data_IF_128817835473
#
_entry.id   IF_128817835473
#
_cell.length_a   1.000
_cell.length_b   1.000
_cell.length_c   1.000
_cell.angle_alpha   90.00
_cell.angle_beta   90.00
_cell.angle_gamma   90.00
#
_symmetry.space_group_name_H-M   'P 1'
#
loop_
_entity.id
_entity.type
_entity.pdbx_description
1 polymer ?
#
# COMPACT_ATOMS: atom_id res chain seq x y z
N UNK A 1 -16.39 -1.92 -12.54
CA UNK A 1 -16.24 -2.54 -11.55
C UNK A 1 -17.84 -2.59 -11.08
N UNK A 2 -18.14 -3.83 -11.55
CA UNK A 2 -19.97 -4.12 -11.71
C UNK A 2 -19.65 -5.13 -9.94
N UNK A 3 -19.87 -5.37 -8.90
CA UNK A 3 -19.74 -5.93 -7.50
C UNK A 3 -21.13 -6.58 -8.04
N UNK A 4 -21.81 -8.00 -8.20
CA UNK A 4 -22.77 -8.65 -7.93
C UNK A 4 -23.61 -8.53 -6.65
N UNK A 5 -23.37 -8.07 -5.63
CA UNK A 5 -24.15 -7.34 -4.41
C UNK A 5 -23.25 -5.98 -3.59
N UNK A 6 -23.93 -5.38 -3.23
CA UNK A 6 -23.37 -3.92 -2.53
C UNK A 6 -24.41 -4.05 -1.10
N UNK A 7 -23.43 -4.27 0.10
CA UNK A 7 -23.54 -4.80 1.15
C UNK A 7 -23.69 -3.37 2.06
N UNK A 8 -24.40 -2.90 2.62
CA UNK A 8 -24.69 -1.25 3.27
C UNK A 8 -25.13 -1.75 5.14
N UNK A 9 -23.73 -2.00 5.81
CA UNK A 9 -23.72 -2.89 6.80
C UNK A 9 -24.51 -1.34 8.08
N UNK A 10 -25.43 -1.30 9.13
CA UNK A 10 -25.51 -0.53 10.08
C UNK A 10 -24.56 0.01 11.19
N UNK A 11 -24.11 -1.37 11.42
CA UNK A 11 -22.51 -1.45 12.75
C UNK A 11 -22.13 -2.35 12.68
N UNK A 12 -20.96 -2.83 13.52
CA UNK A 12 -20.47 -3.85 13.98
C UNK A 12 -21.31 -5.24 13.53
N UNK A 13 -22.22 -5.40 13.42
CA UNK A 13 -23.05 -7.26 13.78
C UNK A 13 -23.21 -7.27 12.39
N UNK A 14 -23.24 -6.27 11.50
CA UNK A 14 -23.75 -6.67 9.75
C UNK A 14 -22.55 -6.38 9.20
N UNK A 15 -21.15 -5.93 9.72
CA UNK A 15 -19.98 -6.15 9.32
C UNK A 15 -19.47 -7.64 9.29
N UNK A 16 -19.70 -8.07 10.66
CA UNK A 16 -19.50 -9.20 11.26
C UNK A 16 -20.07 -10.76 10.71
N UNK A 17 -21.06 -10.29 10.11
CA UNK A 17 -22.69 -11.52 9.41
C UNK A 17 -22.03 -11.09 8.07
N UNK A 18 -21.52 -10.00 7.41
CA UNK A 18 -20.96 -10.44 6.02
C UNK A 18 -19.92 -10.49 5.62
N UNK A 19 -18.75 -10.58 6.67
CA UNK A 19 -17.46 -11.09 6.26
C UNK A 19 -17.90 -12.86 6.50
N UNK A 20 -18.20 -13.45 7.82
CA UNK A 20 -18.41 -14.85 7.94
C UNK A 20 -19.11 -15.43 6.86
N UNK A 21 -20.20 -14.84 6.07
CA UNK A 21 -20.88 -15.50 4.96
C UNK A 21 -19.61 -15.51 3.94
N UNK A 22 -19.17 -13.94 3.72
CA UNK A 22 -18.12 -14.09 2.72
C UNK A 22 -17.58 -15.19 2.78
N UNK A 23 -16.85 -15.32 3.80
CA UNK A 23 -15.40 -16.39 4.35
C UNK A 23 -16.26 -18.01 3.96
N UNK A 24 -17.47 -18.38 4.73
CA UNK A 24 -18.42 -19.42 4.17
C UNK A 24 -18.36 -19.58 2.90
N UNK A 25 -18.94 -18.64 2.12
CA UNK A 25 -19.43 -18.72 0.17
C UNK A 25 -17.90 -18.30 -0.37
N UNK A 26 -16.47 -18.28 -0.14
CA UNK A 26 -15.40 -18.26 -0.61
C UNK A 26 -15.95 -16.97 -1.57
N UNK A 27 -16.17 -15.87 -1.05
CA UNK A 27 -16.59 -14.85 -2.12
C UNK A 27 -15.76 -13.42 -1.27
N UNK A 28 -15.07 -12.84 -2.20
CA UNK A 28 -14.34 -11.55 -1.96
C UNK A 28 -14.91 -10.13 -1.49
N UNK A 29 -14.37 -9.88 -0.35
CA UNK A 29 -14.93 -8.20 -0.45
C UNK A 29 -14.16 -7.08 -0.37
N UNK A 30 -14.27 -6.70 -1.04
CA UNK A 30 -14.14 -5.23 -1.05
C UNK A 30 -14.72 -3.69 -0.58
N UNK A 31 -14.20 -3.26 0.68
CA UNK A 31 -14.60 -1.95 1.19
C UNK A 31 -14.70 -0.60 0.89
N UNK A 32 -15.68 -0.03 1.26
CA UNK A 32 -15.92 1.39 0.16
C UNK A 32 -16.23 1.91 1.31
N UNK A 33 -15.17 3.02 1.87
CA UNK A 33 -15.53 4.04 2.55
C UNK A 33 -16.00 5.33 1.66
N UNK A 34 -15.05 5.71 1.07
CA UNK A 34 -15.71 7.43 0.16
C UNK A 34 -15.29 7.16 -1.29
N UNK A 35 -14.92 5.84 -1.81
CA UNK A 35 -14.80 4.99 -3.15
C UNK A 35 -13.28 5.93 -3.51
N UNK A 36 -13.02 6.71 -3.36
CA UNK A 36 -11.91 7.82 -3.90
C UNK A 36 -10.04 6.87 -4.12
N UNK A 37 -10.68 5.01 -4.39
CA UNK A 37 -9.29 4.13 -4.20
C UNK A 37 -8.95 4.32 -6.15
N UNK A 38 -7.94 5.26 -6.56
CA UNK A 38 -7.80 4.93 -8.13
C UNK A 38 -7.70 3.52 -9.09
N UNK A 39 -7.02 2.39 -8.22
CA UNK A 39 -7.01 1.38 -8.43
C UNK A 39 -8.42 0.50 -8.74
N UNK A 40 -9.12 0.89 -8.08
CA UNK A 40 -10.76 0.53 -7.80
C UNK A 40 -11.10 -0.36 -6.87
N UNK A 41 -9.91 -0.69 -5.95
CA UNK A 41 -9.86 -1.34 -5.04
C UNK A 41 -11.02 -1.24 -3.40
N UNK A 42 -11.90 -0.57 -3.95
CA UNK A 42 -12.40 0.04 -3.14
C UNK A 42 -14.01 -0.47 -3.60
N UNK A 43 -13.92 -1.57 -4.55
CA UNK A 43 -14.92 -2.72 -5.51
C UNK A 43 -14.30 -3.63 -6.12
N UNK A 44 -15.27 -4.08 -6.74
CA UNK A 44 -15.29 -5.68 -7.10
C UNK A 44 -16.19 -6.44 -8.28
N UNK A 45 -15.76 -7.08 -8.74
CA UNK A 45 -16.79 -7.78 -9.83
C UNK A 45 -16.73 -9.40 -9.80
N UNK A 46 -17.89 -9.70 -10.77
CA UNK A 46 -18.55 -11.22 -10.74
C UNK A 46 -19.22 -11.26 -9.38
N UNK A 47 -19.10 -12.45 -8.46
CA UNK A 47 -19.92 -13.20 -7.24
C UNK A 47 -19.50 -12.36 -6.21
N UNK A 48 -18.60 -11.60 -6.13
CA UNK A 48 -18.26 -10.64 -4.83
C UNK A 48 -18.95 -10.11 -4.22
N UNK A 49 -18.60 -9.37 -3.26
CA UNK A 49 -19.84 -8.27 -2.95
C UNK A 49 -18.56 -7.12 -2.37
N UNK A 50 -19.40 -6.07 -2.57
CA UNK A 50 -18.83 -4.28 -1.86
C UNK A 50 -19.28 -4.29 -0.84
N UNK A 51 -18.42 -3.90 0.32
CA UNK A 51 -19.28 -3.61 1.15
C UNK A 51 -19.17 -2.16 1.50
N UNK A 52 -20.21 -1.24 1.86
CA UNK A 52 -20.15 -0.03 0.96
C UNK A 52 -20.59 0.71 2.28
N UNK A 53 -19.76 1.45 3.24
CA UNK A 53 -19.35 1.79 4.82
C UNK A 53 -20.09 3.31 4.59
N UNK A 54 -20.17 4.00 3.36
CA UNK A 54 -20.56 5.51 2.75
C UNK A 54 -21.37 5.53 4.19
N UNK A 55 -22.72 5.33 4.68
CA UNK A 55 -23.74 5.75 5.54
C UNK A 55 -23.50 5.09 6.86
N UNK A 56 -22.13 4.61 7.35
CA UNK A 56 -22.31 3.65 8.47
C UNK A 56 -20.70 4.50 9.12
N UNK A 57 -20.24 4.54 10.23
CA UNK A 57 -18.99 4.72 10.23
C UNK A 57 -18.69 5.82 10.31
N UNK A 58 -19.84 7.11 11.03
CA UNK A 58 -19.46 8.50 11.14
C UNK A 58 -19.33 9.28 12.28
N UNK A 59 -18.56 8.75 13.45
CA UNK A 59 -18.92 9.67 14.95
C UNK A 59 -17.48 10.25 14.87
N UNK A 60 -17.65 11.32 15.44
CA UNK A 60 -16.57 12.30 15.72
C UNK A 60 -16.14 12.35 17.34
N UNK A 61 -15.19 12.27 17.57
CA UNK A 61 -15.60 12.77 19.46
C UNK A 61 -13.83 12.86 20.23
N UNK A 62 -13.77 13.91 20.91
CA UNK A 62 -12.81 14.16 21.42
C UNK A 62 -12.92 13.00 22.58
N UNK A 63 -12.18 12.50 22.86
CA UNK A 63 -12.21 11.63 24.24
C UNK A 63 -11.10 12.31 25.38
N UNK A 64 -11.47 11.66 26.62
CA UNK A 64 -10.90 12.00 27.93
C UNK A 64 -10.24 10.61 28.52
N UNK A 65 -9.08 10.56 27.50
CA UNK A 65 -8.16 9.30 28.19
C UNK A 65 -7.91 9.89 29.50
N UNK A 66 -8.02 8.43 30.43
CA UNK A 66 -7.74 8.31 32.26
C UNK A 66 -6.19 8.43 32.35
N UNK A 67 -5.09 8.50 31.11
CA UNK A 67 -4.07 8.44 31.21
C UNK A 67 -2.99 9.71 31.08
N UNK A 68 -1.95 9.99 31.26
CA UNK A 68 -1.18 11.18 30.91
C UNK A 68 -1.29 11.53 29.44
N UNK A 69 -2.09 12.75 28.72
CA UNK A 69 -1.76 13.47 27.54
C UNK A 69 -0.65 14.93 28.00
N UNK A 70 -0.16 15.20 26.94
CA UNK A 70 0.34 16.45 27.11
C UNK A 70 -0.96 17.39 27.29
N UNK A 71 -0.43 19.02 27.61
CA UNK A 71 -1.74 19.38 27.96
C UNK A 71 -2.38 20.40 26.43
N UNK A 72 -1.47 20.05 25.64
CA UNK A 72 -1.44 20.78 24.45
C UNK A 72 -1.78 19.85 23.31
N UNK A 73 -2.40 18.55 23.85
CA UNK A 73 -2.37 17.29 22.87
C UNK A 73 -4.34 16.80 23.22
N UNK A 74 -4.71 16.30 22.04
CA UNK A 74 -6.18 15.92 22.48
C UNK A 74 -6.26 14.31 21.86
N UNK A 75 -7.09 13.44 22.03
CA UNK A 75 -7.17 11.82 21.36
C UNK A 75 -8.57 12.61 20.96
N UNK A 76 -8.99 11.61 19.29
CA UNK A 76 -10.11 12.42 18.48
C UNK A 76 -10.43 10.63 18.37
N UNK A 77 -11.60 10.08 18.60
CA UNK A 77 -12.21 8.93 17.72
C UNK A 77 -12.54 9.78 16.76
N UNK A 78 -12.43 8.66 15.66
CA UNK A 78 -12.42 8.75 14.26
C UNK A 78 -12.85 8.06 13.31
N UNK A 79 -14.34 7.77 13.64
CA UNK A 79 -14.61 6.59 11.98
C UNK A 79 -14.05 6.80 10.72
N UNK A 80 -14.01 5.70 10.20
CA UNK A 80 -13.33 5.61 8.30
C UNK A 80 -14.28 5.97 7.64
N UNK A 81 -15.45 6.20 8.07
CA UNK A 81 -16.38 6.91 6.50
C UNK A 81 -16.63 8.39 6.75
N UNK A 82 -16.08 8.91 8.18
CA UNK A 82 -15.69 10.25 7.84
C UNK A 82 -15.43 10.94 6.72
N UNK A 83 -15.75 12.25 6.19
CA UNK A 83 -15.09 13.23 4.88
C UNK A 83 -13.76 13.92 5.77
N UNK A 84 -12.60 13.87 4.68
CA UNK A 84 -11.46 15.23 5.61
C UNK A 84 -12.65 16.48 5.83
N UNK A 85 -13.03 16.54 4.99
CA UNK A 85 -13.72 17.93 4.79
C UNK A 85 -14.85 18.05 6.52
N UNK A 86 -15.52 16.78 6.48
CA UNK A 86 -16.03 16.41 8.16
C UNK A 86 -14.96 16.55 9.13
N UNK A 87 -14.20 15.93 9.07
CA UNK A 87 -13.43 16.10 9.96
C UNK A 87 -12.41 17.13 10.25
N UNK A 88 -11.89 18.15 9.19
CA UNK A 88 -11.59 19.53 9.42
C UNK A 88 -12.34 20.28 10.07
N UNK A 89 -13.52 20.29 9.69
CA UNK A 89 -14.68 20.82 10.57
C UNK A 89 -14.66 20.91 11.63
N UNK A 90 -14.82 19.67 11.84
CA UNK A 90 -14.77 19.15 13.61
C UNK A 90 -13.63 19.68 14.61
N UNK A 91 -12.19 19.23 14.00
CA UNK A 91 -11.06 19.71 14.63
C UNK A 91 -11.26 20.94 14.51
N UNK A 92 -11.48 22.02 13.83
CA UNK A 92 -11.77 23.11 13.83
C UNK A 92 -12.17 24.03 14.93
N UNK A 93 -13.81 23.62 15.11
CA UNK A 93 -14.86 23.86 16.28
C UNK A 93 -14.11 23.75 17.40
N UNK A 94 -12.77 22.46 17.70
CA UNK A 94 -12.76 21.65 19.10
C UNK A 94 -11.65 22.43 19.05
N UNK A 95 -10.72 24.09 18.08
CA UNK A 95 -9.68 24.15 17.62
C UNK A 95 -8.47 22.99 18.27
N UNK A 96 -8.56 22.31 17.35
CA UNK A 96 -7.91 20.91 17.18
C UNK A 96 -7.30 20.87 15.93
N UNK A 97 -6.11 20.35 15.60
CA UNK A 97 -5.23 20.13 14.42
C UNK A 97 -4.82 18.82 14.36
N UNK A 98 -4.43 18.80 12.82
CA UNK A 98 -3.55 17.59 11.89
C UNK A 98 -3.38 17.72 10.86
N UNK A 99 -2.29 17.16 10.49
CA UNK A 99 -2.37 17.11 9.32
C UNK A 99 -2.95 15.47 8.44
N UNK A 100 -4.12 16.00 7.30
CA UNK A 100 -4.39 15.26 6.66
C UNK A 100 -4.45 15.86 5.19
N UNK A 101 -5.06 15.44 3.90
CA UNK A 101 -5.43 15.48 2.63
C UNK A 101 -6.30 16.23 2.37
N UNK A 102 -5.84 16.80 1.28
CA UNK A 102 -6.51 18.11 0.84
C UNK A 102 -7.93 18.23 0.56
N UNK A 103 -8.16 16.72 -0.27
CA UNK A 103 -9.45 16.38 -1.03
C UNK A 103 -10.57 16.40 -0.35
N UNK A 104 -11.52 16.85 0.02
CA UNK A 104 -12.68 17.49 0.64
C UNK A 104 -13.57 15.72 0.60
N UNK A 105 -13.90 15.47 -0.05
CA UNK A 105 -14.65 13.98 -0.12
C UNK A 105 -13.70 12.82 0.16
N UNK A 106 -12.26 12.56 0.26
CA UNK A 106 -12.19 11.47 0.62
C UNK A 106 -12.53 11.20 2.18
N UNK A 107 -12.54 9.74 2.21
CA UNK A 107 -12.63 9.32 3.59
C UNK A 107 -11.16 8.99 4.27
N UNK A 108 -11.60 9.11 5.81
CA UNK A 108 -10.79 9.17 6.69
C UNK A 108 -9.82 7.51 6.56
N UNK A 109 -10.54 6.33 6.46
CA UNK A 109 -10.16 5.15 6.77
C UNK A 109 -8.86 4.58 5.76
N UNK A 110 -9.52 5.28 4.38
CA UNK A 110 -8.40 4.60 2.88
C UNK A 110 -7.24 5.67 3.20
N UNK A 111 -7.46 6.71 4.00
CA UNK A 111 -6.53 7.93 3.60
C UNK A 111 -5.42 7.10 4.98
N UNK A 112 -6.03 7.40 6.05
CA UNK A 112 -5.17 7.25 7.39
C UNK A 112 -4.04 5.71 6.70
N UNK A 113 -4.57 4.48 5.91
CA UNK A 113 -3.89 3.01 6.05
C UNK A 113 -3.15 3.44 4.84
N UNK A 114 -3.16 4.45 4.06
CA UNK A 114 -2.05 4.58 3.08
C UNK A 114 -0.94 5.80 3.43
N UNK A 115 -0.84 6.22 4.63
CA UNK A 115 -0.50 6.94 5.28
C UNK A 115 -0.86 8.42 5.61
N UNK A 116 -1.80 8.98 4.19
CA UNK A 116 -2.18 10.36 4.69
C UNK A 116 -1.19 11.47 4.23
N UNK A 117 -0.83 12.05 2.90
CA UNK A 117 -0.11 13.05 2.71
C UNK A 117 -1.29 13.99 2.73
N UNK A 118 -0.53 15.56 2.85
CA UNK A 118 -1.07 16.15 2.54
C UNK A 118 -0.50 17.61 2.61
N UNK A 119 -0.36 19.08 2.60
CA UNK A 119 0.01 19.91 2.16
C UNK A 119 1.13 20.37 3.18
N UNK A 120 0.40 20.48 4.68
CA UNK A 120 1.22 20.31 5.64
C UNK A 120 2.05 18.97 6.28
N UNK A 121 2.23 17.87 5.61
CA UNK A 121 3.10 16.76 5.24
C UNK A 121 4.65 16.74 6.14
N UNK A 122 5.33 18.05 5.28
CA UNK A 122 6.70 18.37 5.85
C UNK A 122 6.57 18.95 6.95
N UNK A 123 5.47 19.57 7.30
CA UNK A 123 6.18 20.22 8.45
C UNK A 123 5.49 19.41 10.16
N UNK A 124 4.28 18.67 10.11
CA UNK A 124 3.74 17.78 10.81
C UNK A 124 3.64 16.77 10.71
N UNK A 125 4.56 15.80 9.91
CA UNK A 125 4.36 14.29 9.59
C UNK A 125 3.04 13.99 8.73
N UNK A 126 2.56 12.80 8.02
CA UNK A 126 1.41 12.22 7.80
C UNK A 126 0.56 11.88 8.91
N UNK A 127 -0.79 11.87 8.28
CA UNK A 127 -2.22 11.85 9.21
C UNK A 127 -2.07 10.18 9.96
N UNK A 128 -1.07 9.48 9.50
CA UNK A 128 -0.81 7.68 10.19
C UNK A 128 -0.15 8.13 11.04
N UNK A 129 0.99 9.05 11.03
CA UNK A 129 1.45 9.08 12.10
C UNK A 129 1.07 9.58 13.16
N UNK A 130 0.36 10.32 13.55
CA UNK A 130 -0.92 10.54 14.55
C UNK A 130 -2.08 9.26 15.33
N UNK A 131 -2.24 8.48 14.09
CA UNK A 131 -3.23 7.34 14.67
C UNK A 131 -2.42 6.97 15.44
N UNK A 132 -3.32 6.50 16.94
CA UNK A 132 -3.18 5.82 17.82
C UNK A 132 -3.62 4.58 17.99
N UNK A 133 -4.65 4.37 17.87
CA UNK A 133 -5.40 2.76 17.73
C UNK A 133 -6.58 2.64 16.91
N UNK A 134 -6.13 1.76 16.57
CA UNK A 134 -7.15 0.96 15.33
C UNK A 134 -8.04 -0.14 15.42
N UNK A 135 -9.52 0.21 15.82
CA UNK A 135 -10.21 -0.48 15.66
C UNK A 135 -10.52 -1.60 14.44
N UNK A 136 -10.54 -3.09 14.60
CA UNK A 136 -11.11 -3.40 13.30
C UNK A 136 -11.80 -5.04 13.61
N UNK A 137 -12.53 -5.25 12.54
CA UNK A 137 -13.11 -6.75 12.67
C UNK A 137 -12.45 -7.22 11.42
N UNK A 138 -12.15 -8.53 12.15
CA UNK A 138 -11.04 -9.28 11.61
C UNK A 138 -11.79 -10.17 10.31
N UNK A 139 -11.36 -11.47 9.83
CA UNK A 139 -11.93 -12.18 9.08
C UNK A 139 -12.64 -12.91 9.74
N UNK A 140 -12.53 -13.46 10.98
CA UNK A 140 -13.48 -14.29 11.87
C UNK A 140 -14.67 -13.65 12.44
N UNK A 141 -14.74 -12.59 12.29
CA UNK A 141 -15.71 -11.88 13.36
C UNK A 141 -15.41 -11.05 14.14
N UNK A 142 -14.02 -11.71 15.10
CA UNK A 142 -13.51 -10.75 16.20
C UNK A 142 -13.03 -9.00 16.05
N UNK A 143 -13.50 -8.43 16.56
CA UNK A 143 -13.19 -7.25 16.72
C UNK A 143 -11.94 -7.17 18.33
N UNK A 144 -10.69 -6.47 17.55
CA UNK A 144 -9.85 -6.04 18.44
C UNK A 144 -9.44 -4.71 17.61
N UNK A 145 -8.74 -3.77 18.94
CA UNK A 145 -7.86 -2.57 19.19
C UNK A 145 -6.33 -2.98 18.87
N UNK A 146 -6.05 -2.65 17.67
CA UNK A 146 -5.05 -2.85 17.47
C UNK A 146 -4.16 -1.14 17.46
N UNK A 147 -2.95 -1.27 18.55
CA UNK A 147 -2.28 -0.01 18.52
C UNK A 147 -0.60 -0.68 18.47
N UNK A 148 0.25 0.65 18.88
CA UNK A 148 1.45 -0.05 19.05
C UNK A 148 2.44 -0.63 20.19
N UNK A 149 1.40 -0.07 21.02
CA UNK A 149 1.81 -1.06 22.02
C UNK A 149 1.45 -2.90 22.45
N UNK A 150 0.40 -2.86 21.65
CA UNK A 150 -0.51 -4.41 21.59
C UNK A 150 0.21 -5.11 21.06
N UNK A 151 0.68 -4.72 19.28
CA UNK A 151 0.96 -4.98 18.68
C UNK A 151 1.31 -4.18 17.31
N UNK A 152 2.58 -3.97 17.78
CA UNK A 152 3.79 -2.99 16.34
C UNK A 152 3.93 -3.43 14.74
N UNK A 153 3.89 -4.81 15.40
CA UNK A 153 3.84 -5.09 13.37
C UNK A 153 2.93 -5.18 12.72
N UNK A 154 1.69 -5.44 13.16
CA UNK A 154 0.12 -5.17 12.43
C UNK A 154 -0.19 -3.98 12.99
N UNK A 155 0.12 -2.77 13.21
CA UNK A 155 0.01 -1.58 13.71
C UNK A 155 0.65 -0.90 12.33
N UNK A 156 2.12 -0.98 12.36
CA UNK A 156 2.59 -0.64 10.57
C UNK A 156 2.30 -1.17 9.91
N UNK A 157 1.69 -2.38 9.41
CA UNK A 157 1.00 -3.03 8.28
C UNK A 157 0.37 -2.09 8.14
N UNK A 158 -1.04 -1.85 9.07
CA UNK A 158 -2.31 -1.13 8.60
C UNK A 158 -1.93 -0.12 8.33
N UNK A 159 -0.64 0.54 9.12
CA UNK A 159 -0.46 2.60 8.44
C UNK A 159 0.84 2.30 7.52
N UNK A 160 0.75 2.46 5.89
CA UNK A 160 1.62 2.47 5.17
C UNK A 160 1.11 1.20 3.94
N UNK A 161 0.57 0.12 4.36
CA UNK A 161 0.33 -0.97 3.63
C UNK A 161 -0.84 -1.33 2.65
N UNK A 162 -1.56 0.08 2.53
CA UNK A 162 -2.68 0.07 1.78
C UNK A 162 -3.51 -1.01 2.34
N UNK A 163 -5.01 -0.19 2.12
CA UNK A 163 -6.24 -0.62 3.09
C UNK A 163 -6.77 -2.31 2.04
N UNK A 164 -7.35 -3.11 2.79
CA UNK A 164 -8.22 -4.08 1.82
C UNK A 164 -6.66 -5.50 2.24
N UNK A 165 -5.50 -5.38 1.89
CA UNK A 165 -4.30 -6.26 2.04
C UNK A 165 -4.51 -7.23 3.84
N UNK A 166 -4.77 -8.76 2.90
CA UNK A 166 -4.86 -9.53 3.96
C UNK A 166 -3.34 -9.85 4.24
N UNK A 167 -3.29 -9.53 6.04
CA UNK A 167 -1.74 -9.51 6.35
C UNK A 167 -1.59 -10.88 7.06
N UNK A 168 -0.79 -11.92 6.64
CA UNK A 168 -0.63 -13.43 6.70
C UNK A 168 0.77 -13.29 7.84
N UNK A 169 0.96 -13.98 8.68
CA UNK A 169 2.20 -13.81 9.83
C UNK A 169 3.25 -13.24 8.97
N UNK A 170 3.69 -14.74 8.09
CA UNK A 170 4.63 -14.88 6.89
C UNK A 170 4.83 -13.29 5.80
N UNK A 171 3.72 -12.75 5.75
CA UNK A 171 4.27 -11.04 5.51
C UNK A 171 4.69 -10.36 6.33
N UNK A 172 4.09 -10.25 7.12
CA UNK A 172 4.76 -9.49 8.50
C UNK A 172 6.42 -9.41 8.72
N UNK A 173 6.31 -10.98 8.89
CA UNK A 173 8.16 -11.22 9.48
C UNK A 173 8.76 -11.11 7.85
N UNK A 174 8.06 -11.02 6.84
CA UNK A 174 9.28 -10.49 5.35
C UNK A 174 9.13 -9.16 5.64
N UNK A 175 8.31 -8.37 5.43
CA UNK A 175 8.03 -6.66 5.01
C UNK A 175 9.66 -6.26 5.47
N UNK A 176 10.11 -6.32 7.05
CA UNK A 176 10.72 -5.67 7.61
C UNK A 176 12.07 -5.67 6.71
N UNK A 177 12.32 -7.32 6.60
CA UNK A 177 13.84 -7.67 5.35
C UNK A 177 13.34 -6.95 4.21
N UNK A 178 11.94 -6.47 3.54
CA UNK A 178 11.90 -6.10 2.17
C UNK A 178 12.35 -4.87 2.41
N UNK A 179 11.95 -3.71 2.94
CA UNK A 179 12.00 -2.66 3.87
C UNK A 179 13.40 -2.26 4.05
N UNK A 180 14.02 -3.07 4.85
CA UNK A 180 15.33 -2.47 4.74
C UNK A 180 15.90 -3.12 3.83
N UNK A 181 16.20 -3.69 2.67
CA UNK A 181 16.54 -3.85 1.62
C UNK A 181 16.13 -2.42 0.33
N UNK A 182 14.72 -1.90 0.44
CA UNK A 182 14.69 -0.78 -0.01
C UNK A 182 15.28 0.44 0.76
N UNK A 183 15.61 0.44 1.93
CA UNK A 183 16.17 1.79 2.29
C UNK A 183 17.64 1.85 2.41
N UNK A 184 18.45 0.01 2.51
CA UNK A 184 19.91 0.31 1.98
C UNK A 184 20.11 0.47 0.54
N UNK A 185 19.15 -0.02 -0.46
CA UNK A 185 19.23 0.79 -1.65
C UNK A 185 18.88 1.81 -1.48
N UNK A 186 18.24 2.96 -1.52
CA UNK A 186 18.23 4.21 -0.95
C UNK A 186 19.18 5.19 -0.95
N UNK A 187 20.03 4.60 0.31
CA UNK A 187 21.45 5.17 1.15
C UNK A 187 22.97 4.52 0.12
N UNK A 188 22.68 3.32 -0.88
CA UNK A 188 23.94 3.07 -1.84
C UNK A 188 23.69 4.14 -2.81
N UNK A 189 24.97 4.95 -2.79
CA UNK A 189 25.21 6.15 -4.31
C UNK A 189 25.48 5.19 -5.45
N UNK A 190 25.84 4.11 -5.24
CA UNK A 190 26.45 3.26 -6.93
C UNK A 190 24.70 2.57 -7.21
N UNK A 191 23.31 2.64 -6.53
CA UNK A 191 22.26 1.89 -7.27
C UNK A 191 21.38 3.67 -8.16
N UNK A 192 21.19 2.94 -9.05
CA UNK A 192 20.66 3.84 -10.31
C UNK A 192 19.11 5.00 -9.44
N UNK A 193 19.50 5.61 -9.83
CA UNK A 193 18.51 6.52 -9.36
C UNK A 193 17.00 6.58 -10.59
N UNK A 194 16.03 7.23 -10.17
CA UNK A 194 14.56 6.83 -11.17
C UNK A 194 13.93 6.11 -11.32
N UNK A 195 13.94 4.87 -10.67
CA UNK A 195 13.21 3.33 -10.31
C UNK A 195 12.20 3.74 -9.05
N UNK A 196 10.85 3.43 -9.18
CA UNK A 196 10.34 3.03 -8.57
C UNK A 196 10.06 1.76 -7.81
N UNK A 197 10.53 1.07 -6.45
CA UNK A 197 10.69 -0.56 -6.24
C UNK A 197 8.97 0.02 -5.41
N UNK A 198 8.59 -1.10 -6.25
CA UNK A 198 7.24 -1.66 -5.72
C UNK A 198 6.89 -3.35 -5.89
N UNK A 199 7.12 -3.71 -3.92
CA UNK A 199 6.55 -5.10 -4.14
C UNK A 199 5.37 -5.59 -4.01
N UNK A 200 4.77 -6.39 -4.41
CA UNK A 200 3.38 -6.97 -4.99
C UNK A 200 3.57 -8.49 -4.98
N UNK A 201 3.03 -8.65 -3.84
CA UNK A 201 2.71 -10.11 -3.22
C UNK A 201 1.68 -10.66 -4.13
N UNK A 202 1.38 -11.16 -4.87
CA UNK A 202 0.16 -11.51 -5.40
C UNK A 202 -0.19 -13.09 -5.40
N UNK A 203 -1.72 -13.57 -5.22
CA UNK A 203 -1.89 -14.43 -4.67
C UNK A 203 -2.38 -15.57 -6.25
N UNK A 204 -1.67 -16.81 -5.93
CA UNK A 204 -1.50 -17.93 -7.09
C UNK A 204 -2.68 -17.94 -7.63
N UNK A 205 -3.65 -17.49 -6.98
CA UNK A 205 -5.22 -17.33 -7.52
C UNK A 205 -5.64 -16.05 -8.73
N UNK A 206 -4.54 -15.07 -8.63
CA UNK A 206 -4.88 -13.89 -9.48
C UNK A 206 -4.41 -14.50 -11.09
N UNK A 207 -5.28 -14.82 -12.30
CA UNK A 207 -4.43 -14.83 -13.38
C UNK A 207 -3.77 -13.65 -14.37
N UNK A 208 -2.26 -13.99 -13.83
CA UNK A 208 -1.47 -12.59 -14.44
C UNK A 208 -1.65 -12.38 -15.63
N UNK A 209 -1.83 -13.07 -16.59
CA UNK A 209 -2.04 -13.56 -17.88
C UNK A 209 -3.11 -12.81 -18.69
N UNK A 210 -3.82 -12.51 -17.62
CA UNK A 210 -5.01 -11.13 -18.25
C UNK A 210 -4.24 -10.14 -18.33
N UNK A 211 -3.70 -9.65 -17.43
CA UNK A 211 -2.48 -8.26 -17.76
C UNK A 211 -1.72 -8.15 -18.98
N UNK A 212 -1.14 -9.48 -18.78
CA UNK A 212 0.50 -9.81 -19.86
C UNK A 212 -0.06 -11.29 -20.44
N UNK A 213 -0.87 -11.43 -21.81
CA UNK A 213 -1.43 -11.85 -22.42
C UNK A 213 -0.34 -13.50 -23.05
N UNK A 214 0.84 -12.64 -23.34
CA UNK A 214 1.94 -13.47 -23.39
C UNK A 214 2.73 -14.47 -22.68
N UNK A 215 2.13 -14.59 -21.06
CA UNK A 215 2.63 -15.54 -20.50
C UNK A 215 1.20 -16.43 -20.40
N UNK A 216 0.62 -16.62 -21.18
CA UNK A 216 -0.57 -18.00 -21.43
C UNK A 216 0.67 -18.39 -22.48
N UNK A 217 1.26 -17.99 -23.02
CA UNK A 217 2.27 -18.96 -23.52
C UNK A 217 3.46 -20.05 -23.34
N UNK A 218 3.41 -21.09 -22.61
CA UNK A 218 4.16 -21.97 -22.16
C UNK A 218 5.58 -21.61 -22.53
N UNK A 219 5.98 -21.12 -23.95
CA UNK A 219 7.17 -21.71 -23.75
C UNK A 219 7.96 -20.08 -23.86
N UNK A 220 7.10 -18.99 -23.55
CA UNK A 220 7.34 -17.67 -23.11
C UNK A 220 7.23 -17.66 -21.70
N UNK A 221 6.40 -18.28 -21.02
CA UNK A 221 6.81 -18.66 -19.72
C UNK A 221 8.30 -19.52 -18.86
N UNK A 222 8.43 -20.64 -19.94
CA UNK A 222 9.91 -20.75 -20.05
C UNK A 222 11.43 -20.41 -20.32
N UNK A 223 11.14 -19.58 -21.19
CA UNK A 223 12.01 -18.72 -21.59
C UNK A 223 12.13 -17.79 -20.32
N UNK A 224 11.40 -17.14 -19.97
CA UNK A 224 11.25 -15.60 -18.54
C UNK A 224 12.23 -16.78 -17.72
N UNK A 225 11.92 -18.01 -17.57
CA UNK A 225 12.24 -18.57 -16.04
C UNK A 225 13.30 -18.80 -15.85
N UNK A 226 13.82 -19.70 -17.60
CA UNK A 226 15.40 -19.52 -18.11
C UNK A 226 16.22 -18.93 -17.90
N UNK A 227 15.89 -17.15 -18.51
CA UNK A 227 16.15 -15.74 -18.34
C UNK A 227 16.61 -15.54 -17.11
N UNK A 228 15.25 -15.93 -16.03
CA UNK A 228 15.87 -15.78 -13.92
C UNK A 228 16.86 -16.56 -13.77
N UNK A 229 16.65 -17.97 -14.16
CA UNK A 229 17.66 -18.91 -13.95
C UNK A 229 19.15 -18.93 -14.17
N UNK A 230 19.42 -18.52 -15.39
CA UNK A 230 20.33 -18.18 -15.94
C UNK A 230 20.95 -16.86 -15.56
N UNK A 231 20.31 -15.84 -14.56
CA UNK A 231 20.82 -14.52 -14.69
C UNK A 231 20.90 -14.73 -12.84
N UNK A 232 20.43 -15.64 -12.18
CA UNK A 232 20.43 -15.92 -10.71
C UNK A 232 21.93 -17.00 -10.52
N UNK A 233 22.60 -17.01 -9.18
CA UNK A 233 23.58 -17.68 -9.17
C UNK A 233 22.99 -19.06 -8.39
N UNK A 234 23.43 -20.09 -8.58
CA UNK A 234 22.58 -21.11 -8.28
C UNK A 234 22.19 -21.12 -6.70
N UNK A 235 23.21 -20.57 -5.66
CA UNK A 235 22.95 -19.95 -4.38
C UNK A 235 21.55 -19.16 -4.03
N UNK A 236 21.38 -19.00 -4.90
CA UNK A 236 19.42 -17.86 -5.15
C UNK A 236 18.37 -18.81 -5.68
N UNK A 237 18.70 -19.57 -6.30
CA UNK A 237 17.98 -20.83 -6.65
C UNK A 237 17.79 -21.52 -5.52
N UNK A 238 18.91 -21.95 -4.95
CA UNK A 238 18.66 -22.85 -3.85
C UNK A 238 17.52 -21.65 -2.31
N UNK A 239 17.81 -20.91 -2.29
CA UNK A 239 16.69 -20.38 -1.43
C UNK A 239 15.13 -19.99 -1.78
N UNK A 240 15.08 -19.62 -3.44
CA UNK A 240 14.01 -19.86 -3.79
C UNK A 240 12.89 -20.97 -3.64
N UNK A 241 14.08 -22.13 -3.27
CA UNK A 241 13.28 -23.71 -3.16
C UNK A 241 13.84 -24.05 -1.46
N UNK A 242 14.18 -23.12 -1.00
CA UNK A 242 14.54 -23.60 0.74
C UNK A 242 13.74 -22.50 1.64
N UNK A 243 14.40 -23.06 2.82
CA UNK A 243 13.83 -22.42 4.07
C UNK A 243 14.95 -21.12 4.49
N UNK A 244 14.64 -20.05 4.62
CA UNK A 244 15.34 -19.08 4.89
C UNK A 244 16.12 -19.08 5.75
N UNK A 245 17.45 -18.52 6.10
CA UNK A 245 18.47 -18.98 7.17
C UNK A 245 18.08 -18.27 8.66
N UNK A 246 17.84 -19.80 9.66
CA UNK A 246 17.21 -19.22 10.93
C UNK A 246 18.41 -18.58 11.62
N UNK A 247 18.72 -17.27 11.90
CA UNK A 247 19.60 -16.49 12.74
C UNK A 247 20.67 -15.65 12.05
N UNK A 248 19.62 -14.54 12.57
CA UNK A 248 20.65 -12.89 12.02
C UNK A 248 21.65 -12.92 13.44
N UNK A 249 23.36 -12.32 13.46
CA UNK A 249 23.67 -11.23 13.50
C UNK A 249 24.65 -10.96 12.44
N UNK A 250 24.04 -9.61 12.47
CA UNK A 250 24.85 -8.92 11.02
C UNK A 250 26.36 -9.30 11.93
N UNK A 251 27.38 -10.00 10.62
CA UNK A 251 28.70 -9.92 10.62
C UNK A 251 29.35 -9.91 8.85
N UNK A 252 30.76 -10.16 9.30
CA UNK A 252 31.31 -10.19 8.11
C UNK A 252 31.08 -11.21 7.07
N UNK A 253 30.67 -12.31 7.46
CA UNK A 253 29.88 -13.33 6.55
C UNK A 253 28.64 -12.72 5.47
N UNK A 254 27.65 -12.30 6.52
CA UNK A 254 26.43 -11.10 5.97
C UNK A 254 26.88 -10.05 5.09
N UNK A 255 27.54 -9.53 5.24
CA UNK A 255 28.39 -8.41 4.68
C UNK A 255 28.96 -8.86 3.24
N UNK A 256 29.70 -10.00 3.17
CA UNK A 256 30.20 -10.94 2.32
C UNK A 256 29.20 -11.69 0.87
N UNK A 257 28.15 -11.38 2.05
CA UNK A 257 26.49 -11.77 1.18
C UNK A 257 26.13 -11.11 0.32
N UNK A 258 25.83 -9.26 0.97
CA UNK A 258 25.49 -8.57 0.28
C UNK A 258 26.51 -8.01 -0.72
N UNK A 259 27.48 -8.00 -0.20
CA UNK A 259 28.68 -8.06 -1.45
C UNK A 259 28.38 -8.67 -3.06
N UNK A 260 28.53 -10.43 -3.12
CA UNK A 260 27.92 -11.22 -3.81
C UNK A 260 27.07 -10.20 -4.67
N UNK A 261 25.91 -9.40 -4.16
CA UNK A 261 24.60 -9.10 -4.87
C UNK A 261 25.28 -7.68 -5.39
N UNK A 262 25.88 -7.16 -4.93
CA UNK A 262 26.61 -5.98 -4.96
C UNK A 262 27.85 -5.91 -6.47
N UNK A 263 28.25 -7.26 -6.67
CA UNK A 263 28.87 -7.51 -7.96
C UNK A 263 28.24 -8.06 -8.90
N UNK A 264 26.90 -7.93 -8.72
CA UNK A 264 26.20 -8.43 -10.30
C UNK A 264 25.69 -7.47 -10.97
N UNK A 265 26.08 -5.89 -10.37
CA UNK A 265 25.72 -4.90 -10.85
C UNK A 265 26.28 -4.43 -12.60
N UNK A 266 27.43 -5.76 -12.91
CA UNK A 266 27.73 -5.29 -14.39
C UNK A 266 26.99 -6.45 -14.94
N UNK A 267 26.59 -7.50 -14.44
CA UNK A 267 25.41 -9.03 -14.74
C UNK A 267 24.42 -8.70 -15.93
N UNK A 268 23.70 -7.31 -14.63
CA UNK A 268 22.29 -7.10 -15.04
C UNK A 268 22.20 -5.67 -15.75
N UNK A 269 23.02 -5.15 -16.62
CA UNK A 269 23.31 -4.15 -17.50
C UNK A 269 22.76 -4.17 -18.98
N UNK A 270 22.64 -5.47 -18.94
CA UNK A 270 21.95 -5.93 -20.88
C UNK A 270 20.61 -6.78 -20.68
N UNK A 271 20.14 -6.90 -19.37
CA UNK A 271 19.37 -8.27 -19.44
C UNK A 271 17.98 -7.69 -18.66
N UNK A 272 17.59 -6.39 -19.42
CA UNK A 272 16.61 -6.29 -19.31
C UNK A 272 15.43 -7.38 -19.87
N UNK A 273 14.09 -7.71 -19.21
CA UNK A 273 13.21 -8.24 -20.23
C UNK A 273 12.07 -7.41 -20.59
N UNK A 274 12.33 -6.67 -21.83
CA UNK A 274 11.11 -6.09 -22.70
C UNK A 274 9.89 -6.79 -22.87
N UNK A 275 8.96 -7.02 -22.36
CA UNK A 275 7.94 -7.27 -22.65
C UNK A 275 6.99 -6.38 -23.39
N UNK A 276 7.27 -5.36 -24.71
CA UNK A 276 7.09 -5.41 -25.77
C UNK A 276 5.76 -5.43 -26.03
N UNK A 277 4.91 -6.52 -25.48
CA UNK A 277 3.18 -6.26 -25.61
C UNK A 277 3.05 -4.94 -26.09
N UNK A 278 2.97 -3.91 -26.10
CA UNK A 278 2.53 -2.63 -26.08
C UNK A 278 3.67 -1.49 -26.70
N UNK A 279 3.74 -1.09 -27.81
CA UNK A 279 4.31 -0.34 -28.39
C UNK A 279 3.59 0.85 -27.85
N UNK A 280 3.55 1.68 -26.72
CA UNK A 280 2.92 2.77 -26.44
C UNK A 280 3.51 3.34 -25.51
N UNK A 281 3.98 5.01 -25.85
CA UNK A 281 4.02 6.10 -24.56
C UNK A 281 3.83 5.22 -23.18
N UNK A 282 4.39 4.92 -21.98
CA UNK A 282 4.26 5.36 -20.67
C UNK A 282 2.83 5.84 -20.60
N UNK A 283 2.54 7.20 -21.06
CA UNK A 283 1.73 7.77 -20.59
C UNK A 283 0.13 6.94 -20.93
N UNK A 284 0.35 6.28 -22.52
CA UNK A 284 -0.67 5.73 -22.90
C UNK A 284 -1.03 4.84 -22.15
N UNK A 285 0.02 3.52 -22.20
CA UNK A 285 0.17 2.43 -21.15
C UNK A 285 -0.59 2.69 -19.51
N UNK A 286 -0.31 3.38 -18.99
CA UNK A 286 -0.68 3.56 -17.99
C UNK A 286 -2.34 3.87 -17.51
N UNK A 287 -2.43 4.87 -18.87
CA UNK A 287 -4.20 4.97 -19.11
C UNK A 287 -4.66 3.50 -18.91
N UNK A 288 -4.38 2.42 -19.58
CA UNK A 288 -4.92 1.38 -20.14
C UNK A 288 -5.37 0.14 -18.41
N UNK A 289 -4.26 0.56 -17.68
CA UNK A 289 -3.60 0.21 -16.25
C UNK A 289 -4.45 0.74 -15.15
N UNK A 290 -5.01 1.95 -15.07
CA UNK A 290 -5.63 2.62 -14.61
C UNK A 290 -6.97 3.45 -14.70
N UNK A 291 -8.07 2.38 -15.43
CA UNK A 291 -9.60 2.42 -15.41
C UNK A 291 -9.87 3.15 -16.78
N UNK A 292 -10.52 2.12 -17.81
CA UNK A 292 -10.75 2.41 -19.25
C UNK A 292 -11.07 3.51 -19.28
N UNK A 293 -11.90 4.78 -18.60
CA UNK A 293 -12.40 5.99 -19.07
C UNK A 293 -11.65 7.16 -19.55
N UNK A 294 -12.09 7.61 -20.56
CA UNK A 294 -11.56 8.60 -21.22
C UNK A 294 -11.30 9.78 -20.23
N UNK A 295 -9.94 10.05 -20.40
CA UNK A 295 -9.12 11.33 -19.37
C UNK A 295 -10.08 12.59 -19.61
N UNK A 296 -10.47 13.21 -18.40
CA UNK A 296 -11.89 14.05 -18.84
C UNK A 296 -11.23 15.93 -18.97
N UNK A 297 -10.37 15.78 -19.46
CA UNK A 297 -9.77 16.82 -20.05
C UNK A 297 -8.60 16.12 -21.72
N UNK A 298 -8.81 16.57 -22.52
CA UNK A 298 -8.42 16.75 -24.15
C UNK A 298 -6.55 17.40 -24.50
N UNK A 299 -6.71 17.71 -23.29
CA UNK A 299 -5.09 18.67 -23.33
C UNK A 299 -4.19 18.48 -22.17
N UNK A 300 -2.68 18.10 -22.26
CA UNK A 300 -1.37 17.90 -21.73
C UNK A 300 -1.56 18.64 -20.49
N UNK A 301 -1.69 18.38 -18.82
CA UNK A 301 -1.11 19.33 -17.93
C UNK A 301 0.04 19.90 -18.39
N UNK A 302 0.21 21.34 -18.03
CA UNK A 302 1.35 21.74 -18.36
C UNK A 302 1.69 21.82 -17.00
N UNK A 303 2.84 21.41 -15.95
CA UNK A 303 2.97 21.89 -15.18
C UNK A 303 4.70 22.11 -15.83
N UNK A 304 4.32 23.49 -15.95
CA UNK A 304 6.12 24.04 -15.35
C UNK A 304 6.73 24.36 -14.09
N UNK A 305 7.79 23.50 -14.03
CA UNK A 305 8.45 23.46 -12.88
C UNK A 305 10.46 23.61 -13.43
N UNK A 306 10.85 24.61 -12.59
CA UNK A 306 11.77 25.40 -13.44
C UNK A 306 13.15 23.99 -13.17
N UNK A 307 14.06 24.05 -14.40
CA UNK A 307 15.10 23.15 -14.02
C UNK A 307 15.90 23.77 -13.69
N UNK A 308 16.95 23.95 -12.63
CA UNK A 308 17.91 24.20 -12.16
C UNK A 308 18.92 23.71 -12.74
N UNK A 309 20.49 24.22 -13.21
CA UNK A 309 21.68 23.72 -13.07
C UNK A 309 21.99 23.39 -11.87
N UNK A 310 21.86 23.67 -10.70
CA UNK A 310 22.51 22.93 -9.17
C UNK A 310 22.83 21.57 -9.11
N UNK A 311 24.35 21.32 -8.90
CA UNK A 311 24.56 19.85 -8.79
C UNK A 311 24.77 19.79 -7.13
N UNK A 312 24.09 20.98 -6.17
CA UNK A 312 24.66 20.72 -4.54
C UNK A 312 23.43 21.20 -3.89
N UNK A 313 22.76 20.48 -3.36
CA UNK A 313 21.23 21.16 -2.57
C UNK A 313 22.20 22.41 -1.16
N UNK A 314 22.98 21.89 -0.96
CA UNK A 314 23.63 22.96 0.34
C UNK A 314 23.98 24.42 0.17
N UNK A 315 23.89 24.84 -1.10
CA UNK A 315 24.26 26.78 -1.23
C UNK A 315 23.37 27.55 -1.57
N UNK A 316 22.17 27.12 -2.17
CA UNK A 316 21.40 28.05 -2.62
C UNK A 316 19.35 27.50 -2.56
N UNK A 317 19.75 25.94 -1.88
CA UNK A 317 18.15 25.63 -1.65
C UNK A 317 17.31 26.53 -0.18
#
# INVERSE_FOLDING_TARGET
MYPDLIVQPKGDEDVIKAVIWARENKVAVAVKSGGHQYSGASSTSGKNIQMDLSNTYKDLMVLNPHGPIDKDRALVYVDVSNQLKELNTYLKHNQLFVPHGDCAYVCVGGHGQTGGYGQLGRGFGLFGDHIRTIRIVCHNGAIRDISKENNFEFFYAILGGSPGTTWHQRILDLLPQMLTAVAQMADNAKVPRGFDLTVNVLSNDFPIAMLFPLLNNASFWEHIQNKIKNALADEFLEWLNGRFPAKDKYDESVDQWFNKFRALKSFFENETLLIDEFEEDMSRMTGRWILPRRREFDLPYVKRTYSTKSKSLEKDG
#
